data_IF_824655497279
#
_entry.id   IF_824655497279
#
_cell.length_a   1.000
_cell.length_b   1.000
_cell.length_c   1.000
_cell.angle_alpha   90.00
_cell.angle_beta   90.00
_cell.angle_gamma   90.00
#
_symmetry.space_group_name_H-M   'P 1'
#
loop_
_entity.id
_entity.type
_entity.pdbx_description
1 polymer ?
#
# COMPACT_ATOMS: atom_id res chain seq x y z
N UNK A 1 -9.16 -17.22 1.76
CA UNK A 1 -10.25 -16.34 2.53
C UNK A 1 -11.61 -16.31 1.76
N UNK A 2 -12.52 -16.63 2.32
CA UNK A 2 -13.69 -16.23 2.58
C UNK A 2 -14.65 -15.01 2.73
N UNK A 3 -13.73 -14.26 3.10
CA UNK A 3 -13.95 -12.88 3.75
C UNK A 3 -14.72 -12.17 2.16
N UNK A 4 -15.64 -11.21 2.28
CA UNK A 4 -16.14 -10.34 1.32
C UNK A 4 -15.40 -9.57 1.36
N UNK A 5 -14.70 -9.10 0.59
CA UNK A 5 -14.00 -7.52 -0.17
C UNK A 5 -14.68 -6.64 -0.63
N UNK A 6 -14.43 -5.42 0.43
CA UNK A 6 -15.61 -4.08 -0.21
C UNK A 6 -15.35 -3.38 -1.43
N UNK A 7 -13.90 -3.84 -1.97
CA UNK A 7 -13.52 -3.80 -3.19
C UNK A 7 -12.27 -4.39 -3.67
N UNK A 8 -12.23 -4.78 -5.25
CA UNK A 8 -11.20 -5.71 -5.48
C UNK A 8 -11.22 -4.93 -7.13
N UNK A 9 -9.31 -4.18 -7.34
CA UNK A 9 -9.36 -3.33 -7.78
C UNK A 9 -8.16 -4.76 -9.02
N UNK A 10 -8.01 -4.25 -10.28
CA UNK A 10 -7.50 -4.77 -10.86
C UNK A 10 -6.10 -4.53 -10.95
N UNK A 11 -5.15 -5.08 -11.35
CA UNK A 11 -3.55 -4.92 -11.66
C UNK A 11 -3.47 -3.45 -11.92
N UNK A 12 -3.87 -2.93 -13.36
CA UNK A 12 -4.08 -1.95 -13.86
C UNK A 12 -4.55 -1.17 -13.74
N UNK A 13 -5.75 -1.03 -12.42
CA UNK A 13 -6.38 -0.15 -11.57
C UNK A 13 -5.50 0.58 -10.80
N UNK A 14 -4.91 -0.57 -9.82
CA UNK A 14 -3.99 -0.03 -9.13
C UNK A 14 -2.34 0.05 -9.19
N UNK A 15 -1.82 0.29 -10.80
CA UNK A 15 -0.69 0.55 -11.52
C UNK A 15 -1.11 1.99 -11.63
N UNK A 16 -2.44 2.24 -12.45
CA UNK A 16 -2.62 3.48 -12.86
C UNK A 16 -3.29 4.31 -11.24
N UNK A 17 -3.10 4.36 -10.14
CA UNK A 17 -3.53 4.95 -9.07
C UNK A 17 -5.09 5.40 -9.41
N UNK A 18 -5.95 4.55 -9.98
CA UNK A 18 -7.60 4.27 -9.90
C UNK A 18 -8.44 3.51 -8.72
N UNK A 19 -8.07 4.34 -7.45
CA UNK A 19 -8.95 3.88 -6.32
C UNK A 19 -9.89 4.56 -5.98
N UNK A 20 -10.61 4.11 -5.24
CA UNK A 20 -11.92 5.10 -4.17
C UNK A 20 -10.75 5.93 -3.35
N UNK A 21 -9.84 5.60 -3.12
CA UNK A 21 -8.66 5.94 -1.84
C UNK A 21 -7.49 7.13 -2.35
N UNK A 22 -8.03 8.54 -2.19
CA UNK A 22 -7.08 10.07 -2.43
C UNK A 22 -5.68 9.49 -2.09
N UNK A 23 -5.51 9.26 -0.61
CA UNK A 23 -3.72 8.73 -0.08
C UNK A 23 -3.15 8.27 -0.88
N UNK A 24 -4.00 6.75 -0.73
CA UNK A 24 -3.32 5.52 -1.40
C UNK A 24 -2.87 5.96 -3.19
N UNK A 25 -4.01 6.46 -3.88
CA UNK A 25 -3.48 7.18 -5.22
C UNK A 25 -2.58 7.76 -4.98
N UNK A 26 -2.16 9.25 -3.84
CA UNK A 26 -1.35 9.53 -4.28
C UNK A 26 -0.02 8.87 -4.20
N UNK A 27 0.17 7.84 -3.00
CA UNK A 27 1.30 7.05 -2.87
C UNK A 27 1.17 6.67 -3.86
N UNK A 28 1.24 6.22 -4.74
CA UNK A 28 0.74 5.11 -5.89
C UNK A 28 1.88 6.12 -7.38
N UNK A 29 1.48 7.41 -7.11
CA UNK A 29 1.72 8.23 -8.39
C UNK A 29 3.19 8.88 -7.28
N UNK A 30 3.31 8.73 -6.58
CA UNK A 30 4.85 9.52 -5.68
C UNK A 30 5.55 8.43 -6.12
N UNK A 31 5.63 6.87 -6.17
CA UNK A 31 6.24 6.11 -6.46
C UNK A 31 6.53 6.20 -8.07
N UNK A 32 5.36 6.02 -8.80
CA UNK A 32 5.70 6.44 -10.16
C UNK A 32 6.24 7.66 -10.92
N UNK A 33 6.47 8.63 -10.25
CA UNK A 33 6.89 9.73 -10.46
C UNK A 33 8.26 9.85 -10.27
N UNK A 34 8.56 10.17 -8.94
CA UNK A 34 9.85 9.80 -8.09
C UNK A 34 10.64 8.67 -8.19
N UNK A 35 10.03 7.35 -8.14
CA UNK A 35 10.78 6.18 -8.28
C UNK A 35 11.41 5.88 -6.63
N UNK A 36 10.26 7.01 -5.57
CA UNK A 36 10.70 6.34 -4.26
C UNK A 36 9.27 6.81 -3.19
N UNK A 37 8.33 5.92 -3.18
CA UNK A 37 7.40 6.64 -1.87
C UNK A 37 8.13 6.48 -0.70
N UNK A 38 7.12 7.43 0.07
CA UNK A 38 7.46 7.46 1.45
C UNK A 38 7.65 6.54 2.17
N UNK A 39 8.42 6.19 3.03
CA UNK A 39 8.24 5.10 3.85
C UNK A 39 7.13 4.69 4.72
N UNK A 40 6.53 5.60 5.58
CA UNK A 40 4.98 5.37 6.38
C UNK A 40 4.18 5.09 5.55
N UNK A 41 4.38 5.55 3.77
CA UNK A 41 2.96 5.28 2.64
C UNK A 41 3.43 4.10 2.51
N UNK A 42 4.97 3.42 2.13
CA UNK A 42 4.34 1.89 1.49
C UNK A 42 4.01 0.99 2.64
N UNK A 43 3.70 1.24 3.97
CA UNK A 43 3.30 0.22 4.76
C UNK A 43 1.58 0.55 4.86
N UNK A 44 1.30 2.31 4.57
CA UNK A 44 -0.42 2.16 4.25
C UNK A 44 -0.37 1.48 2.51
N UNK A 45 0.28 1.31 1.76
CA UNK A 45 -0.32 1.20 0.53
C UNK A 45 -0.09 -0.45 0.20
N UNK A 46 0.91 -0.72 0.67
CA UNK A 46 0.98 -2.67 0.61
C UNK A 46 0.02 -3.20 1.55
N UNK A 47 -0.84 -2.67 2.37
CA UNK A 47 -1.80 -3.01 3.29
C UNK A 47 -3.30 -3.04 2.69
N UNK A 48 -3.03 -1.89 1.80
CA UNK A 48 -4.59 -1.54 1.44
C UNK A 48 -4.72 -2.38 -0.04
N UNK A 49 -3.48 -3.13 -0.68
CA UNK A 49 -3.33 -3.91 -1.73
C UNK A 49 -3.77 -5.25 -1.30
N UNK A 50 -3.61 -5.63 -0.32
CA UNK A 50 -3.91 -6.88 0.71
C UNK A 50 -5.26 -6.56 1.32
N UNK A 51 -6.00 -5.44 1.17
CA UNK A 51 -7.75 -5.39 1.62
C UNK A 51 -8.16 -5.29 0.62
N UNK A 52 -8.22 -4.96 -0.69
CA UNK A 52 -8.45 -5.03 -1.46
C UNK A 52 -8.26 -5.84 -2.95
N UNK A 53 -7.59 -6.99 -2.69
CA UNK A 53 -7.22 -8.17 -3.60
C UNK A 53 -8.13 -9.52 -3.18
N UNK A 54 -8.35 -10.17 -4.72
CA UNK A 54 -9.26 -11.59 -3.99
C UNK A 54 -8.28 -12.15 -3.03
N UNK A 55 -6.85 -12.98 -2.86
CA UNK A 55 -6.04 -13.48 -2.03
C UNK A 55 -4.99 -12.84 -1.74
N UNK A 56 -4.62 -12.98 -0.48
CA UNK A 56 -3.41 -12.36 0.03
C UNK A 56 -1.96 -12.65 -0.90
N UNK A 57 -2.20 -13.76 -1.12
CA UNK A 57 -1.16 -14.39 -2.85
C UNK A 57 -1.26 -13.71 -3.42
N UNK A 58 -2.30 -13.36 -4.81
CA UNK A 58 -2.74 -12.33 -5.44
C UNK A 58 -1.96 -11.04 -5.18
N UNK A 59 -2.37 -10.12 -3.38
CA UNK A 59 -2.21 -9.03 -3.35
C UNK A 59 -0.20 -8.58 -2.97
N UNK A 60 0.07 -10.40 -2.43
CA UNK A 60 1.68 -10.51 -2.49
C UNK A 60 2.70 -10.29 -3.51
N UNK A 61 2.28 -11.04 -4.78
CA UNK A 61 2.36 -10.60 -6.04
C UNK A 61 2.55 -9.39 -6.59
N UNK A 62 0.96 -8.35 -6.46
CA UNK A 62 1.18 -6.96 -7.01
C UNK A 62 1.45 -6.30 -6.21
N UNK A 63 1.75 -6.50 -4.70
CA UNK A 63 2.57 -4.77 -3.90
C UNK A 63 4.26 -5.32 -4.65
N UNK A 64 5.26 -6.81 -4.73
CA UNK A 64 5.87 -7.03 -5.13
C UNK A 64 6.25 -6.52 -6.53
N UNK A 65 5.59 -6.78 -7.59
CA UNK A 65 5.31 -6.56 -8.92
C UNK A 65 5.85 -4.76 -9.04
N UNK A 66 4.59 -4.16 -8.22
CA UNK A 66 4.89 -2.80 -8.53
C UNK A 66 6.28 -2.08 -7.41
N UNK A 67 6.43 -2.58 -6.42
CA UNK A 67 7.69 -2.12 -5.59
C UNK A 67 9.02 -2.47 -6.60
N UNK A 68 8.86 -3.48 -6.93
CA UNK A 68 10.13 -4.17 -8.18
C UNK A 68 10.34 -3.19 -9.46
N UNK A 69 8.59 -3.04 -10.26
CA UNK A 69 8.69 -2.13 -11.41
C UNK A 69 9.58 -1.03 -10.99
N UNK A 70 8.93 0.27 -9.97
CA UNK A 70 8.82 1.32 -10.07
C UNK A 70 10.05 2.10 -8.98
N UNK A 71 10.12 1.61 -7.68
CA UNK A 71 11.27 2.08 -6.57
C UNK A 71 12.23 1.94 -7.16
N UNK A 72 13.16 2.95 -7.41
CA UNK A 72 14.57 2.74 -7.58
C UNK A 72 15.23 1.91 -6.68
N UNK A 73 14.88 1.95 -5.40
CA UNK A 73 15.76 0.69 -4.26
C UNK A 73 14.57 -0.25 -4.32
N UNK A 74 13.89 -0.69 -5.41
CA UNK A 74 13.21 -1.68 -5.32
C UNK A 74 14.05 -3.43 -5.84
N UNK A 75 13.66 -4.19 -5.93
CA UNK A 75 14.41 -5.29 -6.04
C UNK A 75 15.63 -5.68 -5.22
N UNK A 76 15.52 -5.15 -4.06
CA UNK A 76 16.39 -5.50 -2.74
C UNK A 76 15.78 -6.05 -1.36
N UNK A 77 16.78 -7.13 -0.61
CA UNK A 77 16.12 -8.02 0.17
C UNK A 77 15.33 -7.11 1.35
N UNK A 78 15.81 -5.56 1.35
CA UNK A 78 15.01 -4.26 2.22
C UNK A 78 13.45 -4.50 1.57
N UNK A 79 13.30 -4.64 0.33
CA UNK A 79 11.89 -4.73 -0.32
C UNK A 79 11.31 -5.48 -0.29
N UNK A 80 11.61 -7.05 -0.16
CA UNK A 80 11.70 -8.24 -0.22
C UNK A 80 10.64 -7.91 1.22
N UNK A 81 11.41 -7.84 2.55
CA UNK A 81 11.33 -8.10 4.26
C UNK A 81 10.28 -6.73 4.25
N UNK A 82 10.15 -5.45 2.92
CA UNK A 82 9.03 -4.19 3.81
C UNK A 82 7.98 -4.86 3.14
N UNK A 83 7.81 -5.48 2.14
CA UNK A 83 6.75 -6.05 1.40
C UNK A 83 6.38 -7.28 2.39
N UNK A 84 7.10 -8.22 2.82
CA UNK A 84 6.50 -9.37 3.88
C UNK A 84 6.05 -8.89 5.23
N UNK A 85 6.37 -7.76 5.59
CA UNK A 85 6.02 -6.91 6.61
C UNK A 85 4.76 -6.31 6.78
N UNK A 86 4.12 -6.17 5.76
CA UNK A 86 2.77 -5.97 5.12
C UNK A 86 1.77 -7.17 5.73
N UNK A 87 2.13 -8.20 5.19
CA UNK A 87 1.20 -9.56 5.73
C UNK A 87 1.93 -10.28 6.86
N UNK A 88 2.85 -9.42 7.84
CA UNK A 88 2.80 -9.62 9.10
C UNK A 88 4.09 -10.54 9.71
N UNK A 89 5.06 -10.23 8.49
CA UNK A 89 6.49 -11.11 8.60
C UNK A 89 7.41 -9.90 9.83
N UNK A 90 8.02 -10.54 10.83
CA UNK A 90 8.71 -9.28 11.80
C UNK A 90 7.83 -8.48 12.25
N UNK A 91 6.24 -8.69 12.47
CA UNK A 91 5.48 -8.01 13.02
C UNK A 91 4.82 -8.79 14.29
N UNK A 92 4.27 -8.41 15.51
CA UNK A 92 3.00 -9.67 16.38
C UNK A 92 2.13 -9.64 15.76
N UNK A 93 0.79 -10.62 16.03
CA UNK A 93 -0.59 -10.25 15.94
C UNK A 93 -1.06 -8.78 16.73
N UNK A 94 -2.11 -8.67 15.99
CA UNK A 94 -3.22 -7.76 16.40
C UNK A 94 -4.90 -8.09 16.65
N UNK A 95 -5.65 -7.25 16.66
CA UNK A 95 -7.01 -7.55 17.26
C UNK A 95 -7.47 -8.32 15.96
N UNK A 96 -8.36 -9.30 15.81
CA UNK A 96 -8.60 -9.62 14.69
C UNK A 96 -9.45 -8.58 13.82
N UNK A 97 -9.37 -8.66 12.43
CA UNK A 97 -10.15 -8.09 11.64
C UNK A 97 -10.80 -8.55 10.11
N UNK A 98 -11.72 -8.70 9.82
CA UNK A 98 -12.28 -9.55 8.43
C UNK A 98 -11.35 -8.56 7.66
N UNK A 99 -10.95 -9.95 6.32
CA UNK A 99 -9.70 -9.35 5.11
C UNK A 99 -8.66 -9.81 6.01
N UNK A 100 -8.12 -9.17 6.90
CA UNK A 100 -6.83 -9.34 7.38
C UNK A 100 -6.43 -10.16 8.83
N UNK A 101 -7.25 -10.74 9.52
CA UNK A 101 -7.21 -11.71 10.36
C UNK A 101 -6.35 -11.02 11.45
N UNK A 102 -5.25 -10.88 11.75
CA UNK A 102 -4.27 -10.53 12.98
C UNK A 102 -3.26 -9.61 12.23
N UNK A 103 -3.24 -9.63 11.06
CA UNK A 103 -2.29 -8.53 10.58
C UNK A 103 -2.54 -7.32 10.72
N UNK A 104 -1.59 -6.39 11.30
CA UNK A 104 -1.22 -4.92 11.52
C UNK A 104 -2.31 -4.26 10.48
N UNK A 105 -3.70 -3.76 10.86
CA UNK A 105 -4.14 -3.14 9.96
C UNK A 105 -3.65 -0.96 9.87
N UNK A 106 -4.23 -0.41 8.28
CA UNK A 106 -3.83 0.59 8.73
C UNK A 106 -5.50 1.27 7.91
N UNK A 107 -5.27 2.79 8.26
CA UNK A 107 -6.52 3.18 7.43
C UNK A 107 -6.56 4.96 7.06
N UNK A 108 -7.12 5.61 6.16
CA UNK A 108 -7.19 7.08 6.08
C UNK A 108 -7.31 7.93 6.95
N UNK A 109 -8.24 7.28 8.28
CA UNK A 109 -8.19 8.11 9.16
C UNK A 109 -7.42 8.12 10.23
N UNK A 110 -6.09 7.17 10.42
CA UNK A 110 -4.87 6.84 11.23
C UNK A 110 -3.95 7.66 10.25
N UNK A 111 -4.31 7.84 8.77
CA UNK A 111 -2.86 8.94 8.41
C UNK A 111 -2.85 10.31 9.01
N UNK A 112 -4.37 10.68 8.78
CA UNK A 112 -4.95 12.05 9.06
C UNK A 112 -4.45 12.68 10.47
N UNK A 113 -4.57 11.37 11.96
CA UNK A 113 -3.74 11.84 12.99
C UNK A 113 -2.20 11.65 12.78
N UNK A 114 -1.32 11.43 12.27
CA UNK A 114 0.19 10.79 12.36
C UNK A 114 1.22 12.69 11.35
N UNK A 115 0.17 12.71 10.03
CA UNK A 115 0.47 14.31 9.44
C UNK A 115 -0.58 14.24 8.73
N UNK A 116 0.09 15.80 8.32
CA UNK A 116 -1.19 16.64 7.04
C UNK A 116 -1.07 15.93 5.48
N UNK A 117 -2.17 14.57 5.61
CA UNK A 117 -2.69 13.52 4.50
C UNK A 117 -2.44 14.12 3.45
N UNK A 118 -3.43 15.42 3.96
CA UNK A 118 -4.22 15.76 2.47
C UNK A 118 -3.55 17.40 1.44
N UNK A 119 -2.34 17.35 2.77
CA UNK A 119 -0.99 18.28 1.80
C UNK A 119 -0.09 17.04 0.97
N UNK A 120 -0.19 16.07 1.65
CA UNK A 120 1.03 15.55 0.98
C UNK A 120 0.07 14.83 -0.61
N UNK A 121 -1.56 14.74 -0.35
CA UNK A 121 -1.98 14.34 -1.52
C UNK A 121 -1.83 15.38 -3.05
N UNK A 122 -1.87 16.46 -2.39
CA UNK A 122 -1.69 18.33 -3.05
C UNK A 122 0.21 18.32 -3.50
N UNK A 123 0.93 18.31 -2.92
CA UNK A 123 2.21 18.07 -3.17
C UNK A 123 2.66 16.96 -4.05
N UNK A 124 1.74 16.18 -4.37
CA UNK A 124 2.16 14.79 -5.41
C UNK A 124 1.35 14.73 -6.45
N UNK A 125 0.43 15.26 -6.69
CA UNK A 125 -0.45 16.12 -7.64
C UNK A 125 0.27 17.33 -8.34
N UNK A 126 0.84 18.39 -7.58
CA UNK A 126 1.92 19.35 -8.11
C UNK A 126 3.36 18.72 -8.92
N UNK A 127 3.69 17.96 -8.09
CA UNK A 127 4.89 17.17 -8.86
C UNK A 127 5.85 17.76 -7.59
N UNK A 128 5.57 18.51 -6.66
CA UNK A 128 6.57 19.34 -5.84
C UNK A 128 7.48 17.94 -5.24
N UNK A 129 8.63 18.50 -4.66
CA UNK A 129 9.50 17.71 -4.43
C UNK A 129 9.13 17.03 -2.71
#
# INVERSE_FOLDING_TARGET
STDTRQYNYTLEELEDAKTHDPYWNAAQQEMKIKGKMHGYMRMYWGKKILEWSNSPQKAFETVLYLNNKYELDGRDPNGYAGVAWCFGKHDRAWKERSVFGKVRYMNAKGLKRKFDADNYVEMVKEGKP
#
